data_IF_514558924822
#
_entry.id   IF_514558924822
#
_cell.length_a   1.000
_cell.length_b   1.000
_cell.length_c   1.000
_cell.angle_alpha   90.00
_cell.angle_beta   90.00
_cell.angle_gamma   90.00
#
_symmetry.space_group_name_H-M   'P 1'
#
loop_
_entity.id
_entity.type
_entity.pdbx_description
1 polymer ?
#
# COMPACT_ATOMS: atom_id res chain seq x y z
N UNK A 1 -34.73 11.03 -4.71
CA UNK A 1 -33.03 11.38 -4.70
C UNK A 1 -33.43 10.04 -6.27
N UNK A 2 -33.47 10.53 -7.49
CA UNK A 2 -34.07 9.95 -8.54
C UNK A 2 -32.89 9.55 -9.89
N UNK A 3 -31.23 9.83 -8.88
CA UNK A 3 -30.54 9.82 -9.99
C UNK A 3 -28.98 9.28 -8.89
N UNK A 4 -28.65 7.98 -9.37
CA UNK A 4 -27.21 8.18 -8.21
C UNK A 4 -26.08 9.19 -8.23
N UNK A 5 -25.47 9.15 -7.07
CA UNK A 5 -24.27 10.30 -7.01
C UNK A 5 -23.16 10.17 -8.20
N UNK A 6 -23.14 9.17 -9.09
CA UNK A 6 -22.21 9.17 -10.04
C UNK A 6 -22.35 8.14 -10.75
N UNK A 7 -21.64 8.85 -12.23
CA UNK A 7 -21.97 7.69 -13.13
C UNK A 7 -21.45 6.06 -13.04
N UNK A 8 -22.23 4.94 -13.80
CA UNK A 8 -21.90 4.04 -13.38
C UNK A 8 -20.87 3.55 -15.00
N UNK A 9 -19.48 3.81 -14.32
CA UNK A 9 -18.15 3.50 -15.45
C UNK A 9 -16.79 2.95 -14.75
N UNK A 10 -16.25 1.73 -16.01
CA UNK A 10 -15.26 1.06 -15.37
C UNK A 10 -13.99 1.85 -15.99
N UNK A 11 -12.87 1.68 -15.51
CA UNK A 11 -11.48 1.70 -16.18
C UNK A 11 -11.91 0.65 -17.29
N UNK A 12 -10.60 1.06 -18.29
CA UNK A 12 -10.57 0.17 -19.43
C UNK A 12 -9.54 0.68 -19.63
N UNK A 13 -9.01 -0.64 -20.64
CA UNK A 13 -7.20 -0.16 -21.55
C UNK A 13 -7.44 0.66 -22.21
N UNK A 14 -8.66 1.36 -23.22
CA UNK A 14 -8.70 2.80 -23.40
C UNK A 14 -9.16 4.10 -22.42
N UNK A 15 -9.67 3.67 -21.52
CA UNK A 15 -10.02 4.57 -20.71
C UNK A 15 -9.58 4.52 -19.31
N UNK A 16 -8.69 5.00 -18.86
CA UNK A 16 -7.67 4.80 -17.39
C UNK A 16 -8.08 6.23 -16.35
N UNK A 17 -8.99 7.01 -17.03
CA UNK A 17 -9.22 8.33 -16.18
C UNK A 17 -11.22 8.02 -16.71
N UNK A 18 -11.67 8.10 -15.30
CA UNK A 18 -12.77 8.26 -15.00
C UNK A 18 -13.67 9.28 -14.20
N UNK A 19 -14.60 9.81 -14.64
CA UNK A 19 -14.89 10.60 -13.52
C UNK A 19 -15.49 10.88 -11.99
N UNK A 20 -16.05 9.38 -12.23
CA UNK A 20 -16.74 8.70 -10.75
C UNK A 20 -15.56 8.15 -10.11
N UNK A 21 -14.37 8.03 -10.48
CA UNK A 21 -13.28 7.63 -9.65
C UNK A 21 -12.62 8.86 -8.79
N UNK A 22 -12.68 9.68 -9.77
CA UNK A 22 -12.19 11.22 -9.39
C UNK A 22 -12.58 11.84 -8.11
N UNK A 23 -14.18 11.83 -8.72
CA UNK A 23 -15.34 11.89 -7.27
C UNK A 23 -15.15 11.46 -6.05
N UNK A 24 -14.81 9.95 -6.07
CA UNK A 24 -14.97 8.96 -5.20
C UNK A 24 -13.99 9.29 -4.65
N UNK A 25 -12.67 9.50 -5.04
CA UNK A 25 -10.97 9.21 -4.64
C UNK A 25 -11.34 10.65 -3.39
N UNK A 26 -12.10 12.30 -4.05
CA UNK A 26 -11.99 13.22 -3.30
C UNK A 26 -13.69 13.01 -1.84
N UNK A 27 -14.20 12.42 -2.33
CA UNK A 27 -15.21 11.99 -1.00
C UNK A 27 -14.57 10.83 0.21
N UNK A 28 -13.56 10.20 -0.27
CA UNK A 28 -13.32 9.38 0.64
C UNK A 28 -11.95 10.04 1.55
N UNK A 29 -11.19 10.70 0.80
CA UNK A 29 -10.44 11.96 1.07
C UNK A 29 -11.38 12.96 2.55
N UNK A 30 -12.17 13.52 1.98
CA UNK A 30 -13.02 14.46 2.69
C UNK A 30 -13.64 13.76 4.10
N UNK A 31 -13.91 12.57 3.73
CA UNK A 31 -14.48 11.77 4.98
C UNK A 31 -13.55 11.20 5.85
N UNK A 32 -12.24 10.74 5.29
CA UNK A 32 -10.74 10.24 5.96
C UNK A 32 -10.47 11.62 6.92
N UNK A 33 -10.37 12.69 6.65
CA UNK A 33 -9.93 14.37 7.14
C UNK A 33 -11.16 14.22 7.98
N UNK A 34 -12.68 14.14 8.11
CA UNK A 34 -13.42 14.71 8.90
C UNK A 34 -13.48 13.73 10.17
N UNK A 35 -12.52 12.43 9.86
CA UNK A 35 -13.15 11.28 10.96
C UNK A 35 -11.90 11.23 11.70
N UNK A 36 -10.75 11.65 11.13
CA UNK A 36 -9.16 11.06 11.79
C UNK A 36 -9.32 11.50 12.79
N UNK A 37 -9.79 13.52 13.49
CA UNK A 37 -9.24 13.22 14.47
C UNK A 37 -10.22 12.57 15.65
N UNK A 38 -11.09 11.99 15.08
CA UNK A 38 -12.03 10.84 16.15
C UNK A 38 -11.06 9.00 16.43
N UNK A 39 -10.65 8.61 15.10
CA UNK A 39 -9.86 7.70 14.80
C UNK A 39 -8.73 7.71 13.96
N UNK A 40 -7.35 7.82 14.39
CA UNK A 40 -6.27 8.57 13.75
C UNK A 40 -5.76 7.09 13.02
N UNK A 41 -6.55 5.34 13.61
CA UNK A 41 -6.05 4.47 12.41
C UNK A 41 -7.26 4.48 11.43
N UNK A 42 -8.15 5.02 11.22
CA UNK A 42 -9.30 5.28 10.07
C UNK A 42 -8.47 5.07 8.90
N UNK A 43 -7.44 5.49 8.52
CA UNK A 43 -7.02 5.74 6.95
C UNK A 43 -6.06 4.40 6.97
N UNK A 44 -5.55 4.19 7.70
CA UNK A 44 -4.62 2.49 6.98
C UNK A 44 -5.60 1.28 7.84
N UNK A 45 -6.71 1.19 8.36
CA UNK A 45 -7.71 0.20 8.50
C UNK A 45 -8.78 0.24 7.55
N UNK A 46 -9.10 1.22 7.01
CA UNK A 46 -9.83 1.45 5.93
C UNK A 46 -9.09 1.15 4.47
N UNK A 47 -8.16 1.53 4.23
CA UNK A 47 -7.03 0.82 3.31
C UNK A 47 -7.03 -1.33 3.45
N UNK A 48 -6.85 -1.35 4.25
CA UNK A 48 -6.98 -2.63 4.55
C UNK A 48 -7.87 -3.59 4.14
N UNK A 49 -8.89 -2.95 4.59
CA UNK A 49 -10.41 -3.27 4.36
C UNK A 49 -10.79 -3.18 2.82
N UNK A 50 -10.41 -2.25 2.01
CA UNK A 50 -10.35 -1.93 0.49
C UNK A 50 -9.44 -3.00 -0.48
N UNK A 51 -8.65 -2.90 0.47
CA UNK A 51 -7.24 -3.67 -0.51
C UNK A 51 -7.41 -5.29 -0.18
N UNK A 52 -8.09 -5.77 0.72
CA UNK A 52 -9.07 -7.18 1.10
C UNK A 52 -9.50 -7.36 0.08
N UNK A 53 -10.65 -6.55 -0.11
CA UNK A 53 -12.11 -6.94 -0.70
C UNK A 53 -11.57 -6.84 -2.66
N UNK A 54 -10.16 -5.93 -2.87
CA UNK A 54 -10.10 -5.70 -4.10
C UNK A 54 -9.73 -7.17 -4.79
N UNK A 55 -8.97 -7.70 -3.86
CA UNK A 55 -8.17 -9.25 -4.18
C UNK A 55 -8.85 -10.23 -4.00
N UNK A 56 -9.96 -10.08 -3.38
CA UNK A 56 -11.05 -11.35 -2.94
C UNK A 56 -12.41 -11.18 -3.92
N UNK A 57 -12.67 -10.19 -4.05
CA UNK A 57 -14.22 -10.04 -4.93
C UNK A 57 -13.87 -10.60 -6.24
N UNK A 58 -14.99 -11.23 -6.98
CA UNK A 58 -15.00 -11.68 -8.53
C UNK A 58 -15.70 -10.80 -9.17
N UNK A 59 -16.11 -9.50 -8.42
CA UNK A 59 -16.89 -8.31 -9.31
C UNK A 59 -15.55 -7.46 -9.24
N UNK A 60 -15.50 -7.47 -10.77
CA UNK A 60 -14.49 -6.27 -11.35
C UNK A 60 -14.77 -4.82 -11.04
N UNK A 61 -15.95 -4.40 -11.08
CA UNK A 61 -15.94 -3.14 -10.67
C UNK A 61 -16.23 -3.10 -8.67
N UNK A 62 -16.61 -3.74 -8.29
CA UNK A 62 -16.06 -3.89 -6.83
C UNK A 62 -14.59 -3.65 -6.48
N UNK A 63 -14.27 -4.51 -7.44
CA UNK A 63 -12.41 -4.58 -6.76
C UNK A 63 -11.81 -2.92 -7.82
N UNK A 64 -12.35 -3.13 -8.74
CA UNK A 64 -11.34 -1.80 -9.08
C UNK A 64 -12.02 -0.32 -8.22
N UNK A 65 -13.24 0.07 -7.40
CA UNK A 65 -13.53 0.94 -6.33
C UNK A 65 -13.10 0.76 -5.43
N UNK A 66 -12.31 -0.62 -4.91
CA UNK A 66 -12.21 -0.72 -3.87
C UNK A 66 -10.55 -0.72 -3.96
N UNK A 67 -9.69 -0.68 -5.72
CA UNK A 67 -8.05 -0.06 -5.60
C UNK A 67 -8.82 1.39 -5.45
N UNK A 68 -9.14 2.04 -5.86
CA UNK A 68 -9.51 3.64 -5.77
C UNK A 68 -9.70 3.73 -4.61
N UNK A 69 -10.39 3.14 -3.70
CA UNK A 69 -10.66 4.01 -2.24
C UNK A 69 -9.28 3.72 -1.49
N UNK A 70 -8.23 2.95 -1.70
CA UNK A 70 -6.89 2.42 -0.83
C UNK A 70 -6.56 3.45 -1.51
N UNK A 71 -6.18 3.90 -2.91
CA UNK A 71 -5.49 4.70 -3.60
C UNK A 71 -5.53 5.68 -2.61
N UNK A 72 -6.95 5.99 -2.76
CA UNK A 72 -6.94 7.68 -2.31
C UNK A 72 -6.80 7.84 -0.82
N UNK A 73 -6.63 6.95 0.04
CA UNK A 73 -6.25 7.12 1.57
C UNK A 73 -4.80 7.24 1.95
N UNK A 74 -3.80 7.25 0.69
CA UNK A 74 -2.31 7.10 0.86
C UNK A 74 -1.70 6.31 1.74
N UNK A 75 -2.01 5.21 1.81
CA UNK A 75 -1.14 4.39 2.89
C UNK A 75 -0.56 3.51 2.06
N UNK A 76 0.57 3.50 2.75
CA UNK A 76 1.55 2.21 1.78
C UNK A 76 0.62 1.18 1.55
N UNK A 77 1.08 0.91 0.85
CA UNK A 77 0.41 -0.62 0.23
C UNK A 77 1.79 -1.76 0.24
N UNK A 78 2.83 -1.19 0.51
CA UNK A 78 3.96 -2.57 0.58
C UNK A 78 3.30 -3.91 0.83
N UNK A 79 2.56 -3.93 2.25
CA UNK A 79 2.08 -5.18 2.62
C UNK A 79 1.25 -6.35 1.82
N UNK A 80 0.78 -5.54 0.58
CA UNK A 80 -0.37 -5.99 -0.24
C UNK A 80 0.16 -6.09 -1.43
N UNK A 81 1.39 -5.62 -1.69
CA UNK A 81 2.38 -5.46 -2.98
C UNK A 81 2.71 -7.21 -3.64
N UNK A 82 2.92 -8.32 -2.41
CA UNK A 82 2.68 -9.65 -3.14
C UNK A 82 1.76 -10.42 -3.51
N UNK A 83 0.61 -10.07 -2.86
CA UNK A 83 -0.75 -10.62 -3.47
C UNK A 83 -1.30 -10.13 -4.86
N UNK A 84 -1.06 -8.47 -4.91
CA UNK A 84 -1.08 -7.58 -6.09
C UNK A 84 -0.45 -8.26 -7.05
N UNK A 85 1.26 -8.42 -7.28
CA UNK A 85 1.64 -9.24 -8.03
C UNK A 85 1.60 -10.60 -8.42
N UNK A 86 1.10 -11.58 -7.40
CA UNK A 86 0.29 -12.66 -8.18
C UNK A 86 -0.99 -12.39 -8.90
N UNK A 87 -1.92 -11.72 -8.32
CA UNK A 87 -2.90 -11.58 -9.03
C UNK A 87 -2.70 -11.07 -10.54
N UNK A 88 -2.09 -9.78 -10.49
CA UNK A 88 -1.46 -9.37 -11.86
C UNK A 88 -0.83 -10.93 -12.80
N UNK A 89 0.02 -11.62 -12.29
CA UNK A 89 0.57 -12.38 -13.09
C UNK A 89 0.17 -13.83 -13.46
N UNK A 90 -1.33 -13.37 -12.94
CA UNK A 90 -2.21 -14.77 -13.02
C UNK A 90 -2.96 -13.90 -14.57
N UNK A 91 -3.21 -12.78 -14.59
CA UNK A 91 -3.95 -12.21 -15.64
C UNK A 91 -3.21 -11.23 -16.96
N UNK A 92 -2.24 -11.17 -16.54
CA UNK A 92 -1.36 -10.25 -17.57
C UNK A 92 -1.34 -11.20 -19.10
N UNK A 93 -1.18 -10.86 -20.03
CA UNK A 93 -1.46 -11.55 -21.13
C UNK A 93 -2.63 -12.03 -21.81
N UNK A 94 -3.57 -12.08 -21.17
CA UNK A 94 -5.44 -12.95 -20.79
C UNK A 94 -5.93 -11.91 -22.03
N UNK A 95 -6.17 -12.37 -23.04
CA UNK A 95 -6.50 -11.30 -24.32
C UNK A 95 -8.24 -10.31 -23.84
N UNK A 96 -9.02 -11.57 -23.06
CA UNK A 96 -10.02 -10.70 -22.48
C UNK A 96 -10.60 -9.29 -21.94
N UNK A 97 -11.51 -8.53 -22.79
CA UNK A 97 -12.04 -7.13 -22.27
C UNK A 97 -12.15 -7.18 -20.96
N UNK A 98 -12.69 -7.75 -20.09
CA UNK A 98 -13.12 -7.76 -18.65
C UNK A 98 -11.28 -7.87 -18.20
N UNK A 99 -10.60 -8.93 -18.10
CA UNK A 99 -9.72 -9.25 -17.74
C UNK A 99 -8.69 -8.12 -18.28
N UNK A 100 -7.94 -7.53 -19.10
CA UNK A 100 -7.30 -6.46 -19.97
C UNK A 100 -7.41 -5.12 -18.97
N UNK A 101 -9.15 -5.16 -18.45
CA UNK A 101 -9.74 -3.48 -17.68
C UNK A 101 -9.37 -4.25 -16.34
N UNK A 102 -9.20 -5.30 -15.90
CA UNK A 102 -8.74 -5.68 -14.15
C UNK A 102 -7.44 -5.64 -13.92
N UNK A 103 -6.51 -6.07 -14.88
CA UNK A 103 -4.89 -5.65 -15.27
C UNK A 103 -4.33 -4.34 -15.78
N UNK A 104 -5.43 -3.76 -16.08
CA UNK A 104 -5.48 -1.89 -16.33
C UNK A 104 -5.87 -1.33 -14.71
N UNK A 105 -6.52 -1.76 -14.00
CA UNK A 105 -7.06 -1.26 -12.60
C UNK A 105 -6.05 -1.64 -11.74
N UNK A 106 -5.29 -3.06 -11.43
CA UNK A 106 -4.20 -3.16 -11.00
C UNK A 106 -3.16 -2.53 -10.64
N UNK A 107 -2.59 -2.27 -12.35
CA UNK A 107 -1.67 -1.81 -12.45
C UNK A 107 -1.57 0.21 -12.01
N UNK A 108 -2.79 0.76 -12.37
CA UNK A 108 -3.25 1.98 -11.87
C UNK A 108 -3.04 1.88 -10.19
N UNK A 109 -3.37 0.85 -10.08
CA UNK A 109 -3.44 0.74 -8.40
C UNK A 109 -1.82 0.58 -7.86
N UNK A 110 -0.69 -0.51 -9.01
CA UNK A 110 0.98 -0.14 -8.56
C UNK A 110 1.53 0.70 -8.79
N UNK A 111 0.74 1.66 -9.80
CA UNK A 111 1.36 3.22 -9.98
C UNK A 111 0.67 4.53 -9.27
N UNK A 112 0.10 4.52 -8.45
CA UNK A 112 -0.30 5.13 -7.08
C UNK A 112 0.51 4.40 -6.05
N UNK A 113 0.95 3.18 -6.01
CA UNK A 113 1.95 2.65 -5.19
C UNK A 113 3.03 3.12 -4.77
N UNK A 114 3.81 3.10 -6.35
CA UNK A 114 5.29 3.92 -6.14
C UNK A 114 5.11 5.59 -5.11
N UNK A 115 4.23 6.49 -5.55
CA UNK A 115 4.16 7.46 -5.25
C UNK A 115 3.88 7.37 -3.24
N UNK A 116 3.98 6.20 -2.81
CA UNK A 116 3.81 6.09 -1.49
C UNK A 116 4.42 5.73 -0.73
N UNK A 117 5.87 5.29 -1.40
CA UNK A 117 6.78 4.46 -0.92
C UNK A 117 7.67 5.61 -0.51
N UNK A 118 7.86 5.22 1.41
CA UNK A 118 8.79 6.41 1.87
C UNK A 118 10.51 5.70 1.76
N UNK A 119 10.64 6.25 0.46
CA UNK A 119 11.99 6.10 0.23
C UNK A 119 12.81 7.70 -0.17
N UNK A 120 11.78 8.56 0.12
CA UNK A 120 12.08 9.75 -0.01
C UNK A 120 12.37 10.22 1.40
N UNK A 121 13.28 11.41 1.48
CA UNK A 121 13.90 12.20 3.08
C UNK A 121 13.23 13.02 3.38
N UNK A 122 12.46 12.18 4.47
CA UNK A 122 11.31 13.70 5.29
C UNK A 122 11.84 14.64 4.93
N UNK A 123 11.56 15.49 4.41
CA UNK A 123 11.55 17.22 4.66
C UNK A 123 10.84 17.39 6.51
N UNK A 124 11.78 17.86 7.16
CA UNK A 124 11.40 18.07 8.62
C UNK A 124 10.48 19.56 8.33
N UNK A 125 9.29 19.60 9.24
CA UNK A 125 8.25 20.65 9.29
C UNK A 125 8.29 21.76 8.35
N UNK A 126 6.96 21.51 7.69
CA UNK A 126 6.45 23.07 7.64
C UNK A 126 5.28 22.93 8.44
N UNK A 127 6.13 23.88 9.92
CA UNK A 127 5.34 24.67 10.54
C UNK A 127 5.79 25.61 10.19
N UNK A 128 5.47 26.84 9.76
CA UNK A 128 5.98 28.34 9.22
C UNK A 128 4.98 28.72 7.90
N UNK A 129 3.66 29.12 8.36
CA UNK A 129 2.78 30.43 7.80
C UNK A 129 3.46 31.18 6.71
N UNK A 130 2.84 31.92 6.24
CA UNK A 130 1.13 31.79 6.49
C UNK A 130 0.15 32.84 4.37
N UNK A 131 -1.21 32.48 4.73
CA UNK A 131 -2.35 32.96 3.50
C UNK A 131 -1.66 33.45 2.24
N UNK A 132 -1.93 32.67 1.26
CA UNK A 132 -2.54 32.95 -0.17
C UNK A 132 -2.96 31.74 -0.58
N UNK A 133 -4.51 31.90 -1.48
CA UNK A 133 -5.27 31.11 -1.94
C UNK A 133 -4.34 30.44 -3.32
N UNK A 134 -4.50 29.27 -3.29
CA UNK A 134 -4.60 27.94 -4.22
C UNK A 134 -4.62 27.22 -3.34
N UNK A 135 -6.20 26.42 -3.52
CA UNK A 135 -7.05 25.22 -3.74
C UNK A 135 -6.15 24.10 -3.60
N UNK A 136 -5.12 24.07 -2.55
CA UNK A 136 -4.39 22.73 -2.72
C UNK A 136 -5.21 21.99 -1.34
N UNK A 137 -5.83 20.80 -1.35
CA UNK A 137 -6.59 20.17 -0.07
C UNK A 137 -5.20 19.79 0.02
N UNK A 138 -4.73 19.77 2.13
CA UNK A 138 -3.52 19.65 2.73
C UNK A 138 -4.24 18.17 2.96
N UNK A 139 -5.00 17.51 2.97
CA UNK A 139 -5.74 15.65 3.01
C UNK A 139 -4.26 14.84 2.64
N UNK A 140 -3.89 15.08 1.44
CA UNK A 140 -2.94 14.02 1.22
C UNK A 140 -1.90 13.89 2.03
N UNK A 141 -1.12 15.10 2.51
CA UNK A 141 -0.38 15.54 3.63
C UNK A 141 -0.04 14.76 4.77
N UNK A 142 -1.71 15.48 5.41
CA UNK A 142 -1.99 14.81 6.90
C UNK A 142 -1.97 13.37 6.71
N UNK A 143 -2.87 12.52 5.34
CA UNK A 143 -2.78 11.09 6.01
C UNK A 143 -1.70 10.20 6.06
N UNK A 144 -1.00 11.02 5.18
CA UNK A 144 0.68 10.42 5.00
C UNK A 144 1.25 10.27 6.30
N UNK A 145 1.55 11.68 6.82
CA UNK A 145 2.13 12.30 8.15
C UNK A 145 1.82 11.40 9.33
N UNK A 146 -0.40 11.48 9.32
CA UNK A 146 -0.43 9.93 10.87
C UNK A 146 0.18 8.63 10.27
N UNK A 147 -0.22 8.50 9.19
CA UNK A 147 0.46 6.96 8.87
C UNK A 147 1.83 6.70 9.53
N UNK A 148 2.90 7.54 9.26
CA UNK A 148 4.23 7.66 9.58
C UNK A 148 4.12 7.79 10.91
N UNK A 149 3.43 8.73 11.45
CA UNK A 149 3.63 8.94 13.22
C UNK A 149 2.94 7.56 13.77
N UNK A 150 1.62 7.01 12.63
CA UNK A 150 1.37 5.55 13.51
C UNK A 150 2.17 4.60 13.46
N UNK A 151 3.09 4.87 12.68
CA UNK A 151 3.93 3.40 12.43
C UNK A 151 5.12 3.75 13.14
N UNK A 152 5.79 4.99 13.82
CA UNK A 152 6.45 5.28 14.55
C UNK A 152 6.39 5.09 16.31
N UNK A 153 5.02 5.15 16.25
CA UNK A 153 4.42 4.99 17.81
C UNK A 153 4.44 3.62 18.07
N UNK A 154 3.83 2.70 16.66
CA UNK A 154 3.87 0.98 17.04
C UNK A 154 5.13 0.40 17.55
N UNK A 155 6.21 1.11 16.60
CA UNK A 155 7.48 0.75 16.73
C UNK A 155 8.63 1.68 17.83
N UNK A 156 8.13 2.28 18.61
CA UNK A 156 9.32 2.52 19.91
C UNK A 156 8.06 1.93 21.39
N UNK A 157 8.79 0.96 21.70
CA UNK A 157 8.48 0.01 22.75
C UNK A 157 9.08 1.28 23.71
N UNK A 158 7.95 1.74 24.72
CA UNK A 158 8.01 2.60 26.05
C UNK A 158 9.12 1.98 26.89
N UNK A 159 10.41 2.76 26.67
CA UNK A 159 11.84 2.14 27.66
C UNK A 159 11.07 3.42 29.27
N UNK A 160 10.23 2.33 29.79
CA UNK A 160 10.71 2.30 31.26
C UNK A 160 11.39 1.85 31.99
N UNK A 161 12.79 3.28 32.17
CA UNK A 161 13.55 2.49 33.36
C UNK A 161 13.83 2.35 34.45
N UNK A 162 13.38 1.41 34.91
CA UNK A 162 13.70 1.08 36.52
C UNK A 162 15.05 -0.06 36.46
N UNK A 163 16.16 0.45 36.89
CA UNK A 163 16.56 -0.67 37.67
C UNK A 163 16.61 -1.06 38.78
N UNK A 164 16.94 -2.07 39.32
CA UNK A 164 16.61 -2.64 41.11
C UNK A 164 17.52 -4.22 40.80
N UNK A 165 18.60 -4.86 40.92
CA UNK A 165 18.87 -5.67 41.54
C UNK A 165 18.65 -6.81 42.21
N UNK A 166 18.49 -8.08 41.91
CA UNK A 166 18.61 -9.50 43.20
C UNK A 166 18.48 -10.70 42.16
N UNK A 167 18.62 -11.54 41.93
CA UNK A 167 20.27 -12.50 42.53
C UNK A 167 19.44 -13.49 42.61
N UNK A 168 20.12 -14.84 42.17
CA UNK A 168 19.42 -16.17 42.39
C UNK A 168 19.41 -17.57 42.05
N UNK A 169 20.33 -18.05 41.37
CA UNK A 169 20.52 -19.67 40.74
C UNK A 169 19.43 -20.43 41.35
N UNK A 170 18.91 -21.37 41.29
CA UNK A 170 18.78 -22.84 41.95
C UNK A 170 17.99 -23.94 41.19
N UNK A 171 18.91 -24.55 40.25
CA UNK A 171 18.77 -26.00 39.69
C UNK A 171 17.73 -27.15 40.59
N UNK A 172 16.63 -27.53 39.64
CA UNK A 172 16.27 -28.68 40.07
C UNK A 172 15.78 -29.83 38.95
N UNK A 173 16.32 -31.34 38.94
CA UNK A 173 16.27 -31.85 37.80
C UNK A 173 15.50 -33.00 37.88
N UNK A 174 14.38 -33.00 36.81
CA UNK A 174 13.84 -34.70 36.75
C UNK A 174 12.93 -34.72 35.52
N UNK A 175 13.07 -35.85 34.72
CA UNK A 175 12.09 -36.66 33.85
C UNK A 175 12.06 -36.14 32.61
N UNK A 176 12.03 -37.18 31.33
CA UNK A 176 11.39 -37.68 30.12
C UNK A 176 11.07 -38.79 29.71
N UNK A 177 9.96 -39.39 29.17
CA UNK A 177 10.13 -38.90 27.79
C UNK A 177 8.28 -39.00 27.08
N UNK A 178 8.67 -38.67 25.38
CA UNK A 178 7.65 -39.08 24.99
C UNK A 178 7.06 -37.99 23.90
N UNK A 179 7.64 -37.87 22.87
CA UNK A 179 6.72 -37.51 21.59
C UNK A 179 7.55 -36.91 20.54
N UNK A 180 8.27 -37.26 19.88
CA UNK A 180 8.57 -36.79 18.71
C UNK A 180 7.85 -36.21 17.77
N UNK A 181 7.32 -35.40 17.54
CA UNK A 181 6.38 -34.35 16.86
C UNK A 181 7.77 -33.97 15.55
N UNK A 182 7.67 -33.86 14.21
CA UNK A 182 8.63 -33.59 13.34
C UNK A 182 9.04 -32.57 13.86
N UNK A 183 10.89 -32.30 13.71
CA UNK A 183 11.00 -30.83 13.60
C UNK A 183 10.85 -30.48 11.87
N UNK A 184 9.60 -29.16 11.46
CA UNK A 184 9.92 -28.34 10.75
C UNK A 184 10.71 -27.53 10.56
N UNK A 185 11.67 -27.38 9.87
CA UNK A 185 13.58 -26.51 10.56
C UNK A 185 12.77 -24.91 10.09
N UNK A 186 13.39 -24.23 10.71
CA UNK A 186 13.63 -22.85 10.92
C UNK A 186 13.49 -22.16 9.07
N UNK A 187 12.16 -21.59 9.57
CA UNK A 187 12.48 -20.49 8.51
C UNK A 187 11.75 -19.17 9.14
N UNK A 188 11.64 -18.94 10.78
CA UNK A 188 11.41 -18.28 11.17
C UNK A 188 12.37 -16.88 11.23
N UNK A 189 13.21 -16.70 10.58
CA UNK A 189 13.97 -15.16 10.00
C UNK A 189 13.05 -14.03 10.88
N UNK A 190 12.92 -13.79 11.76
CA UNK A 190 12.11 -12.73 12.31
C UNK A 190 13.02 -11.17 12.10
N UNK A 191 13.22 -11.01 11.01
CA UNK A 191 13.82 -9.72 10.73
C UNK A 191 12.83 -9.09 10.99
N UNK A 192 13.02 -8.09 12.53
CA UNK A 192 11.75 -7.69 13.06
C UNK A 192 13.47 -6.07 13.49
N UNK A 193 13.70 -5.71 12.54
CA UNK A 193 14.54 -4.14 12.27
C UNK A 193 14.70 -4.11 10.94
N UNK A 194 13.70 -4.19 10.40
CA UNK A 194 13.89 -3.95 8.43
C UNK A 194 13.90 -2.49 8.97
N UNK A 195 14.57 -1.77 8.75
CA UNK A 195 14.22 -0.31 8.71
C UNK A 195 13.01 0.10 7.47
N UNK A 196 12.26 0.96 7.59
CA UNK A 196 11.07 1.05 7.18
C UNK A 196 11.70 1.31 5.40
N UNK A 197 12.76 1.75 5.30
CA UNK A 197 13.30 1.78 3.88
C UNK A 197 13.71 0.94 3.13
N UNK A 198 13.98 -0.44 3.98
CA UNK A 198 14.30 -1.99 3.23
C UNK A 198 13.24 -2.40 2.88
N UNK A 199 12.19 -2.72 3.59
CA UNK A 199 10.74 -2.76 2.98
C UNK A 199 10.70 -2.33 1.74
N UNK A 200 10.50 -1.00 1.93
CA UNK A 200 10.05 0.03 0.77
C UNK A 200 11.14 -0.26 -0.79
N UNK A 201 12.36 -0.51 -0.45
CA UNK A 201 13.79 -0.85 -1.37
C UNK A 201 12.97 -2.05 -1.74
N UNK A 202 12.91 -3.22 -1.39
CA UNK A 202 12.51 -4.84 -2.33
C UNK A 202 10.94 -4.33 -2.53
N UNK A 203 10.27 -3.32 -2.11
CA UNK A 203 8.84 -3.42 -2.85
C UNK A 203 9.10 -2.08 -3.76
N UNK A 204 10.26 -1.76 -3.99
CA UNK A 204 10.41 -0.77 -5.64
C UNK A 204 11.26 -1.94 -6.34
N UNK A 205 12.00 -2.96 -6.03
CA UNK A 205 12.47 -3.85 -6.89
C UNK A 205 11.41 -5.06 -7.47
N UNK A 206 10.76 -5.04 -6.57
CA UNK A 206 9.40 -6.08 -7.50
C UNK A 206 8.52 -5.44 -8.05
N UNK A 207 8.37 -4.11 -8.14
CA UNK A 207 7.94 -2.93 -9.04
C UNK A 207 8.66 -3.09 -10.26
N UNK A 208 9.80 -2.83 -9.94
CA UNK A 208 10.86 -2.91 -11.59
C UNK A 208 10.93 -4.15 -12.14
N UNK A 209 11.01 -5.12 -11.75
CA UNK A 209 11.08 -6.83 -11.81
C UNK A 209 9.37 -7.08 -12.92
N UNK A 210 8.37 -6.45 -12.23
CA UNK A 210 7.61 -7.05 -13.24
C UNK A 210 6.97 -5.69 -14.14
N UNK A 211 7.56 -4.68 -14.16
CA UNK A 211 7.13 -3.40 -15.33
C UNK A 211 8.05 -4.12 -16.12
N UNK A 212 9.44 -4.66 -16.17
CA UNK A 212 10.67 -4.56 -16.99
C UNK A 212 10.02 -6.30 -18.13
N UNK A 213 9.38 -6.73 -17.10
CA UNK A 213 9.05 -8.52 -17.76
C UNK A 213 7.69 -8.08 -18.84
N UNK A 214 7.17 -7.28 -18.17
CA UNK A 214 5.58 -6.90 -19.03
C UNK A 214 5.95 -6.04 -20.14
N UNK A 215 6.72 -5.14 -20.29
CA UNK A 215 7.55 -4.47 -21.54
C UNK A 215 7.53 -5.24 -22.86
N UNK A 216 7.38 -7.23 -22.43
CA UNK A 216 7.46 -8.12 -23.75
C UNK A 216 5.85 -8.69 -23.84
N UNK A 217 5.16 -7.78 -23.09
CA UNK A 217 3.50 -7.77 -23.42
C UNK A 217 3.16 -7.65 -24.71
N UNK A 218 2.45 -8.52 -25.65
CA UNK A 218 1.74 -8.10 -27.17
C UNK A 218 1.12 -7.37 -26.92
N UNK A 219 0.56 -6.73 -25.73
CA UNK A 219 -0.83 -6.04 -25.63
C UNK A 219 -0.32 -4.82 -25.54
N UNK A 220 -0.98 -3.76 -26.35
CA UNK A 220 -0.20 -2.55 -26.50
C UNK A 220 -0.58 -1.70 -24.99
N UNK A 221 -1.92 -1.80 -24.28
CA UNK A 221 -2.30 -1.20 -23.11
C UNK A 221 -0.93 -1.72 -21.71
N UNK A 222 -0.89 -3.10 -21.83
CA UNK A 222 -0.12 -3.50 -20.80
C UNK A 222 1.44 -3.08 -21.22
N UNK A 223 2.04 -2.84 -22.03
CA UNK A 223 3.05 -2.15 -22.27
C UNK A 223 2.96 -1.29 -21.98
N UNK A 224 2.26 -0.32 -22.48
CA UNK A 224 2.00 1.28 -21.81
C UNK A 224 2.07 1.55 -20.50
N UNK A 225 1.12 0.82 -19.74
CA UNK A 225 1.21 0.50 -17.80
C UNK A 225 2.45 0.15 -17.37
N UNK A 226 3.20 -1.02 -17.77
CA UNK A 226 4.79 -1.06 -17.79
C UNK A 226 5.53 0.19 -17.95
N UNK A 227 5.35 0.79 -19.13
CA UNK A 227 6.25 2.08 -19.31
C UNK A 227 6.20 3.02 -18.24
N UNK A 228 4.54 3.59 -17.81
CA UNK A 228 4.29 4.65 -17.09
C UNK A 228 4.63 4.42 -15.65
N UNK A 229 4.56 2.92 -14.94
CA UNK A 229 4.89 2.23 -14.10
C UNK A 229 6.80 2.32 -13.80
N UNK A 230 7.51 2.36 -14.72
CA UNK A 230 8.94 2.58 -14.78
C UNK A 230 9.36 3.51 -14.92
N UNK A 231 8.78 5.08 -15.05
CA UNK A 231 8.60 5.88 -15.32
C UNK A 231 8.63 6.82 -13.91
N UNK A 232 7.75 6.32 -13.27
CA UNK A 232 7.54 6.79 -11.59
C UNK A 232 8.06 5.59 -10.46
N UNK A 233 9.16 4.33 -11.33
CA UNK A 233 9.82 3.81 -10.09
C UNK A 233 11.74 4.00 -10.49
N UNK A 234 11.21 5.01 -11.75
CA UNK A 234 13.21 5.69 -12.12
C UNK A 234 12.97 7.03 -11.36
N UNK A 235 12.14 7.68 -11.29
CA UNK A 235 12.04 8.95 -10.67
C UNK A 235 12.06 8.72 -9.41
N UNK A 236 11.82 7.81 -8.56
CA UNK A 236 12.09 7.44 -7.33
C UNK A 236 13.57 7.08 -7.28
N UNK A 237 13.67 6.21 -7.96
CA UNK A 237 15.83 5.87 -7.94
C UNK A 237 16.55 7.27 -8.62
N UNK A 238 16.20 7.64 -9.49
CA UNK A 238 16.83 9.37 -9.57
C UNK A 238 16.95 10.34 -8.37
N UNK A 239 15.65 9.99 -7.72
CA UNK A 239 15.68 10.87 -6.25
C UNK A 239 16.66 10.05 -5.21
N UNK A 240 17.01 9.15 -5.04
CA UNK A 240 17.65 8.00 -4.17
C UNK A 240 19.56 8.69 -4.33
N UNK A 241 19.72 8.58 -5.37
CA UNK A 241 20.80 8.94 -5.89
C UNK A 241 21.11 10.08 -6.16
#
# INVERSE_FOLDING_TARGET
MDKPLWANEDVTPRQWRIESAAQLGCMVRHLAELLIGANPSLASRWSQLAMGMALSTSNRHIAGRSFQISSALCQSPAPWIPNILSRLAETVGEPHEETQSYVTDIMLCLQIAVSHLALMPQVPNILQCPTHTRSTSYTPAILHQISNAVASVVLSPTRQRKDIRHSVLIADEREVPVALSRSKSATALKTLDGSIGEEDFSTLCRLFLIAVAMLESNSDNEYLLALHLLDKVFLIFHNII
#
